data_IF_065021002484
#
_entry.id   IF_065021002484
#
_cell.length_a   1.000
_cell.length_b   1.000
_cell.length_c   1.000
_cell.angle_alpha   90.00
_cell.angle_beta   90.00
_cell.angle_gamma   90.00
#
_symmetry.space_group_name_H-M   'P 1'
#
loop_
_entity.id
_entity.type
_entity.pdbx_description
1 polymer ?
#
# COMPACT_ATOMS: atom_id res chain seq x y z
N UNK A 1 -14.55 57.84 -41.74
CA UNK A 1 -14.44 58.32 -40.58
C UNK A 1 -13.03 57.21 -39.68
N UNK A 2 -12.37 57.91 -40.17
CA UNK A 2 -10.69 58.52 -39.72
C UNK A 2 -10.30 57.55 -38.52
N UNK A 3 -9.13 57.50 -38.25
CA UNK A 3 -8.33 56.80 -37.10
C UNK A 3 -8.12 55.77 -36.55
N UNK A 4 -7.11 55.16 -37.25
CA UNK A 4 -5.59 54.21 -36.47
C UNK A 4 -5.14 55.27 -35.08
N UNK A 5 -4.69 54.29 -34.24
CA UNK A 5 -3.19 54.76 -33.82
C UNK A 5 -3.01 53.49 -32.42
N UNK A 6 -2.59 52.49 -32.71
CA UNK A 6 -0.71 52.53 -31.65
C UNK A 6 -0.56 51.75 -30.58
N UNK A 7 -0.35 51.07 -30.31
CA UNK A 7 1.25 50.91 -29.42
C UNK A 7 1.12 50.97 -27.90
N UNK A 8 2.21 50.36 -27.47
CA UNK A 8 3.62 49.79 -27.11
C UNK A 8 3.24 49.05 -26.23
N UNK A 9 3.69 47.60 -26.56
CA UNK A 9 5.09 47.17 -26.22
C UNK A 9 5.84 47.08 -24.96
N UNK A 10 7.21 46.40 -24.61
CA UNK A 10 8.60 46.16 -23.30
C UNK A 10 7.95 45.35 -22.27
N UNK A 11 8.90 44.79 -21.86
CA UNK A 11 10.20 43.82 -22.18
C UNK A 11 10.68 42.98 -21.09
N UNK A 12 10.60 41.41 -21.94
CA UNK A 12 12.16 41.05 -22.31
C UNK A 12 12.79 41.02 -20.84
N UNK A 13 12.83 39.88 -19.83
CA UNK A 13 14.13 39.67 -19.28
C UNK A 13 14.63 37.67 -19.31
N UNK A 14 15.91 37.89 -20.53
CA UNK A 14 16.35 36.57 -20.46
C UNK A 14 17.56 37.01 -19.77
N UNK A 15 18.24 35.83 -18.92
CA UNK A 15 19.48 35.50 -18.67
C UNK A 15 19.94 33.62 -18.32
N UNK A 16 19.72 32.84 -18.88
CA UNK A 16 20.99 32.32 -18.85
C UNK A 16 21.29 31.33 -18.36
N UNK A 17 21.58 30.42 -17.09
CA UNK A 17 22.22 29.17 -17.68
C UNK A 17 23.42 29.57 -16.75
N UNK A 18 23.17 28.53 -16.02
CA UNK A 18 24.73 27.58 -15.66
C UNK A 18 23.76 26.23 -14.86
N UNK A 19 25.10 25.62 -15.18
CA UNK A 19 24.86 23.45 -15.29
C UNK A 19 24.87 23.17 -13.78
N UNK A 20 24.66 21.74 -13.71
CA UNK A 20 25.26 20.46 -13.27
C UNK A 20 24.84 21.10 -11.47
N UNK A 21 23.86 19.92 -11.31
CA UNK A 21 24.02 18.09 -10.68
C UNK A 21 22.84 17.74 -10.23
N UNK A 22 22.61 15.93 -10.97
CA UNK A 22 22.02 14.70 -10.21
C UNK A 22 21.28 15.12 -9.23
N UNK A 23 19.84 14.83 -9.48
CA UNK A 23 18.74 14.02 -8.73
C UNK A 23 17.61 13.71 -9.23
N UNK A 24 17.15 12.57 -9.30
CA UNK A 24 15.64 12.48 -9.91
C UNK A 24 14.59 12.65 -8.57
N UNK A 25 14.01 13.13 -9.22
CA UNK A 25 12.50 13.46 -8.14
C UNK A 25 12.10 12.43 -7.21
N UNK A 26 12.42 12.23 -6.04
CA UNK A 26 11.38 11.13 -5.27
C UNK A 26 10.29 11.86 -4.96
N UNK A 27 9.13 10.96 -5.49
CA UNK A 27 7.62 11.05 -4.59
C UNK A 27 7.53 10.26 -3.87
N UNK A 28 8.27 10.62 -2.51
CA UNK A 28 7.84 9.53 -1.08
C UNK A 28 7.20 11.25 -0.20
N UNK A 29 5.88 11.06 -0.63
CA UNK A 29 5.29 11.97 0.43
C UNK A 29 5.07 10.89 1.71
N UNK A 30 5.95 11.95 3.01
CA UNK A 30 6.13 11.67 3.98
C UNK A 30 4.83 12.09 4.66
N UNK A 31 4.07 10.81 5.02
CA UNK A 31 2.75 11.43 5.89
C UNK A 31 3.26 11.23 7.52
N UNK A 32 3.41 12.58 8.37
CA UNK A 32 3.93 12.68 9.82
C UNK A 32 3.07 12.09 10.66
N UNK A 33 3.65 10.89 11.70
CA UNK A 33 2.78 10.21 12.46
C UNK A 33 2.87 11.57 13.72
N UNK A 34 1.75 12.24 13.65
CA UNK A 34 1.29 12.73 15.18
C UNK A 34 0.07 12.13 15.62
N UNK A 35 0.84 11.02 16.64
CA UNK A 35 -0.12 11.45 17.73
C UNK A 35 0.99 9.74 18.71
N UNK A 36 1.88 10.15 19.56
CA UNK A 36 2.48 9.62 20.65
C UNK A 36 1.35 9.16 21.63
N UNK A 37 0.84 7.94 21.98
CA UNK A 37 0.18 8.03 23.19
C UNK A 37 0.89 6.62 23.87
N UNK A 38 1.27 6.43 25.06
CA UNK A 38 2.35 6.02 25.68
C UNK A 38 2.28 4.21 25.49
N UNK A 39 3.55 3.80 25.05
CA UNK A 39 4.44 2.45 25.31
C UNK A 39 5.34 2.78 25.41
N UNK A 40 6.47 2.18 26.46
CA UNK A 40 7.69 2.08 27.05
C UNK A 40 8.27 1.82 26.08
N UNK A 41 9.84 2.45 26.01
CA UNK A 41 10.98 3.01 24.49
C UNK A 41 11.69 1.35 24.94
N UNK A 42 11.64 0.60 25.77
CA UNK A 42 12.03 -0.82 25.93
C UNK A 42 11.47 -1.93 24.52
N UNK A 43 10.36 -1.47 24.18
CA UNK A 43 9.97 -2.32 22.58
C UNK A 43 10.73 -2.29 21.25
N UNK A 44 11.30 -1.11 21.29
CA UNK A 44 11.60 -0.74 19.62
C UNK A 44 13.12 -0.85 19.45
N UNK A 45 13.52 -2.29 19.39
CA UNK A 45 14.35 -2.72 18.30
C UNK A 45 14.46 -3.68 17.36
N UNK A 46 12.86 -3.83 17.04
CA UNK A 46 12.72 -4.49 15.71
C UNK A 46 11.78 -3.81 14.58
N UNK A 47 13.25 -3.48 14.16
CA UNK A 47 12.81 -2.31 12.49
C UNK A 47 11.92 -2.90 12.10
N UNK A 48 11.01 -2.20 11.76
CA UNK A 48 9.58 -1.56 10.94
C UNK A 48 9.67 -3.02 9.98
N UNK A 49 8.39 -3.59 9.41
CA UNK A 49 8.54 -4.53 8.10
C UNK A 49 7.49 -3.58 7.14
N UNK A 50 8.43 -3.72 5.91
CA UNK A 50 7.61 -3.32 4.92
C UNK A 50 6.42 -3.99 4.07
N UNK A 51 5.81 -3.67 3.65
CA UNK A 51 4.22 -3.65 3.18
C UNK A 51 4.39 -3.79 1.51
N UNK A 52 4.48 -4.50 1.02
CA UNK A 52 4.95 -4.69 -0.68
C UNK A 52 3.86 -5.45 -1.37
N UNK A 53 3.22 -4.90 -2.31
CA UNK A 53 1.84 -5.27 -3.39
C UNK A 53 2.61 -6.24 -4.29
N UNK A 54 1.37 -7.39 -4.31
CA UNK A 54 1.60 -8.00 -5.41
C UNK A 54 1.11 -7.25 -6.85
N UNK A 55 1.92 -7.36 -7.86
CA UNK A 55 2.30 -7.00 -9.53
C UNK A 55 1.73 -8.16 -9.97
N UNK A 56 1.06 -8.19 -10.87
CA UNK A 56 0.24 -9.12 -11.93
C UNK A 56 1.13 -8.80 -13.49
N UNK A 57 1.48 -9.81 -13.84
CA UNK A 57 2.37 -10.04 -15.56
C UNK A 57 1.77 -8.59 -16.06
N UNK A 58 0.96 -8.26 -15.95
CA UNK A 58 0.21 -7.09 -16.65
C UNK A 58 0.61 -5.79 -16.06
N UNK A 59 1.58 -5.64 -15.29
CA UNK A 59 1.12 -4.62 -14.56
C UNK A 59 -0.01 -4.02 -13.37
N UNK A 60 -0.85 -5.42 -13.74
CA UNK A 60 -1.30 -4.24 -12.51
C UNK A 60 -1.35 -4.96 -11.10
N UNK A 61 -1.90 -4.21 -9.87
CA UNK A 61 -1.80 -4.33 -8.54
C UNK A 61 -3.33 -4.68 -7.91
N UNK A 62 -3.75 -5.95 -8.31
CA UNK A 62 -5.39 -5.92 -8.01
C UNK A 62 -6.04 -5.55 -6.68
N UNK A 63 -4.94 -5.37 -5.44
CA UNK A 63 -4.62 -5.32 -3.85
C UNK A 63 -5.67 -3.71 -3.74
N UNK A 64 -4.62 -2.70 -4.75
CA UNK A 64 -4.47 -1.25 -4.68
C UNK A 64 -5.97 -0.87 -5.70
N UNK A 65 -6.25 -1.42 -6.52
CA UNK A 65 -7.40 -1.00 -7.36
C UNK A 65 -8.60 -1.62 -6.32
N UNK A 66 -8.72 -2.63 -5.81
CA UNK A 66 -9.41 -3.40 -4.43
C UNK A 66 -9.74 -2.29 -3.78
N UNK A 67 -8.58 -1.61 -2.98
CA UNK A 67 -8.07 -0.85 -1.90
C UNK A 67 -9.24 0.74 -2.66
N UNK A 68 -9.13 0.88 -3.78
CA UNK A 68 -9.32 2.03 -4.69
C UNK A 68 -10.84 2.18 -4.67
N UNK A 69 -11.23 0.84 -5.27
CA UNK A 69 -12.70 0.86 -4.77
C UNK A 69 -13.76 0.83 -3.75
N UNK A 70 -13.28 1.20 -2.54
CA UNK A 70 -13.57 0.90 -1.21
C UNK A 70 -14.03 2.27 -0.93
N UNK A 71 -15.41 2.18 -0.23
CA UNK A 71 -16.32 3.54 0.53
C UNK A 71 -14.99 4.11 1.19
N UNK A 72 -14.89 5.41 1.34
CA UNK A 72 -13.89 6.06 1.99
C UNK A 72 -13.25 5.75 3.76
N UNK A 73 -14.42 5.42 4.47
CA UNK A 73 -14.47 4.71 5.49
C UNK A 73 -13.69 3.68 5.73
N UNK A 74 -13.79 2.61 4.60
CA UNK A 74 -13.47 1.54 4.83
C UNK A 74 -11.42 1.37 4.23
N UNK A 75 -11.77 2.21 3.46
CA UNK A 75 -10.10 2.65 2.75
C UNK A 75 -9.22 3.31 4.25
N UNK A 76 -9.82 4.09 5.45
CA UNK A 76 -9.23 4.51 6.21
C UNK A 76 -8.84 3.73 6.98
N UNK A 77 -9.65 2.37 7.45
CA UNK A 77 -9.83 1.06 8.25
C UNK A 77 -8.46 0.09 7.77
N UNK A 78 -8.49 0.14 6.48
CA UNK A 78 -7.16 -0.91 5.42
C UNK A 78 -6.11 -0.52 5.92
N UNK A 79 -6.13 1.28 5.80
CA UNK A 79 -4.42 1.89 6.06
C UNK A 79 -4.57 1.75 7.59
N UNK A 80 -5.21 1.84 8.42
CA UNK A 80 -4.91 1.90 10.15
C UNK A 80 -4.45 0.21 10.01
N UNK A 81 -5.07 -0.48 9.81
CA UNK A 81 -4.80 -1.76 10.20
C UNK A 81 -3.26 -2.44 8.99
N UNK A 82 -2.65 -1.95 7.77
CA UNK A 82 -2.23 -1.76 7.40
C UNK A 82 -0.85 -0.97 8.68
N UNK A 83 -0.71 -0.26 8.91
CA UNK A 83 0.33 0.49 9.79
C UNK A 83 0.24 0.06 11.05
N UNK A 84 -0.47 -0.91 11.56
CA UNK A 84 -0.95 -1.60 12.73
C UNK A 84 0.20 -3.32 12.15
N UNK A 85 -0.13 -3.96 11.14
CA UNK A 85 0.68 -4.62 10.33
C UNK A 85 1.90 -4.48 10.05
N UNK A 86 2.70 -3.14 9.75
CA UNK A 86 3.96 -2.98 9.46
C UNK A 86 4.72 -2.27 11.06
N UNK A 87 3.74 -2.22 11.97
CA UNK A 87 4.49 -2.01 13.46
C UNK A 87 4.71 -3.13 13.86
N UNK A 88 3.70 -3.56 14.38
CA UNK A 88 3.88 -5.21 14.88
C UNK A 88 4.05 -6.39 14.19
N UNK A 89 4.03 -6.37 12.94
CA UNK A 89 4.43 -7.81 12.47
C UNK A 89 3.85 -8.98 12.69
N UNK A 90 4.92 -10.02 12.92
CA UNK A 90 4.49 -11.48 13.32
C UNK A 90 3.67 -11.28 14.15
N UNK A 91 3.39 -10.45 15.60
CA UNK A 91 3.60 -9.96 16.73
C UNK A 91 1.81 -9.61 16.63
N UNK A 92 1.43 -9.41 15.82
CA UNK A 92 0.05 -8.99 15.59
C UNK A 92 -1.09 -10.34 15.36
N UNK A 93 -0.88 -10.47 16.65
CA UNK A 93 -1.63 -11.25 17.06
C UNK A 93 -3.18 -11.65 16.52
N UNK A 94 -4.26 -12.98 17.00
CA UNK A 94 -5.74 -12.87 16.70
C UNK A 94 -6.37 -11.68 18.15
N UNK A 95 -7.54 -10.90 17.36
CA UNK A 95 -8.53 -11.15 16.33
C UNK A 95 -7.57 -10.90 15.06
N UNK A 96 -6.74 -9.86 14.77
CA UNK A 96 -6.40 -9.43 13.33
C UNK A 96 -5.74 -10.29 12.29
N UNK A 97 -5.11 -11.30 12.86
CA UNK A 97 -4.49 -12.44 12.06
C UNK A 97 -4.80 -13.49 12.41
N UNK A 98 -5.07 -14.50 10.83
CA UNK A 98 -5.04 -15.85 11.24
C UNK A 98 -4.21 -16.32 10.29
N UNK A 99 -3.50 -17.75 10.47
CA UNK A 99 -3.32 -18.85 9.58
C UNK A 99 -3.87 -19.16 9.16
N UNK A 100 -4.20 -19.24 7.26
CA UNK A 100 -4.28 -20.57 6.60
C UNK A 100 -4.59 -21.72 6.87
N UNK A 101 -4.88 -22.35 7.16
CA UNK A 101 -4.57 -23.91 7.51
C UNK A 101 -3.57 -24.69 6.06
N UNK A 102 -2.49 -25.44 5.97
CA UNK A 102 -2.22 -26.25 5.24
C UNK A 102 -1.58 -24.95 3.77
N UNK A 103 -1.36 -23.45 4.02
CA UNK A 103 -0.86 -22.83 3.22
C UNK A 103 0.00 -22.14 3.97
N UNK A 104 0.99 -21.23 2.88
CA UNK A 104 1.63 -20.36 3.05
C UNK A 104 0.97 -18.75 3.87
N UNK A 105 -0.39 -18.57 3.29
CA UNK A 105 -1.17 -17.70 3.06
C UNK A 105 -1.35 -17.28 4.88
N UNK A 106 -1.38 -16.05 5.44
CA UNK A 106 -1.71 -15.36 6.32
C UNK A 106 -3.33 -14.68 6.01
N UNK A 107 -4.47 -14.47 6.70
CA UNK A 107 -5.47 -13.72 6.60
C UNK A 107 -5.44 -12.41 7.45
N UNK A 108 -5.50 -11.25 7.10
CA UNK A 108 -5.13 -10.21 8.00
C UNK A 108 -7.16 -9.93 7.72
N UNK A 109 -7.99 -9.34 9.33
CA UNK A 109 -8.74 -9.54 9.30
C UNK A 109 -9.54 -7.70 10.03
N UNK A 110 -9.86 -7.47 8.88
CA UNK A 110 -10.31 -5.65 9.51
C UNK A 110 -11.56 -5.82 9.53
N UNK A 111 -11.94 -5.28 10.53
CA UNK A 111 -12.94 -5.57 11.19
C UNK A 111 -14.06 -3.93 10.50
N UNK A 112 -15.17 -3.69 10.94
CA UNK A 112 -16.11 -2.47 9.98
C UNK A 112 -17.66 -2.77 9.95
N UNK A 113 -17.89 -1.92 9.33
CA UNK A 113 -19.29 -2.21 8.44
C UNK A 113 -18.94 -3.27 7.51
N UNK A 114 -17.86 -3.32 6.56
CA UNK A 114 -17.98 -4.57 5.73
C UNK A 114 -16.68 -5.16 6.04
N UNK A 115 -16.89 -6.61 6.12
CA UNK A 115 -16.30 -7.65 6.34
C UNK A 115 -14.88 -7.97 5.67
N UNK A 116 -13.92 -6.88 5.73
CA UNK A 116 -12.60 -7.01 4.86
C UNK A 116 -11.41 -8.19 4.99
N UNK A 117 -10.58 -8.15 4.25
CA UNK A 117 -10.40 -9.70 4.12
C UNK A 117 -9.50 -9.86 3.28
N UNK A 118 -7.97 -9.77 3.78
CA UNK A 118 -6.83 -9.41 3.10
C UNK A 118 -5.75 -10.55 2.94
N UNK A 119 -5.22 -11.44 2.08
CA UNK A 119 -4.41 -12.43 2.06
C UNK A 119 -3.10 -11.95 2.30
N UNK A 120 -1.67 -12.24 2.51
CA UNK A 120 -0.57 -12.12 2.51
C UNK A 120 0.40 -12.86 3.13
N UNK A 121 1.72 -13.32 2.92
CA UNK A 121 2.53 -13.85 3.11
C UNK A 121 3.95 -12.71 3.38
N UNK A 122 4.54 -13.51 4.69
CA UNK A 122 5.67 -12.68 5.40
C UNK A 122 7.21 -13.46 4.38
N UNK A 123 7.10 -12.89 4.16
CA UNK A 123 8.71 -12.97 3.41
C UNK A 123 10.03 -12.67 4.21
N UNK A 124 10.94 -13.22 3.54
CA UNK A 124 12.57 -12.79 3.41
C UNK A 124 12.63 -11.28 4.43
N UNK A 125 13.17 -10.57 4.67
CA UNK A 125 14.26 -9.09 4.84
C UNK A 125 12.96 -8.21 5.51
N UNK A 126 12.07 -8.94 6.23
CA UNK A 126 11.12 -8.09 7.35
C UNK A 126 10.22 -7.59 6.29
N UNK A 127 9.38 -7.67 5.06
CA UNK A 127 8.19 -8.07 4.10
C UNK A 127 7.34 -9.12 4.15
N UNK A 128 6.23 -7.88 3.88
CA UNK A 128 4.61 -8.29 4.09
C UNK A 128 4.47 -8.11 2.39
N UNK A 129 4.49 -9.64 1.56
CA UNK A 129 3.65 -9.80 0.45
C UNK A 129 2.17 -9.50 0.20
N UNK A 130 1.48 -8.39 -0.02
CA UNK A 130 0.06 -8.59 -0.11
C UNK A 130 -0.25 -9.15 -1.48
N UNK A 131 -1.17 -10.35 -1.55
CA UNK A 131 -1.71 -10.97 -2.71
C UNK A 131 -2.80 -10.48 -3.14
N UNK A 132 -4.20 -10.57 -2.06
CA UNK A 132 -5.63 -10.66 -2.81
C UNK A 132 -6.18 -10.04 -1.35
N UNK A 133 -7.22 -8.77 -1.73
CA UNK A 133 -8.40 -8.74 -0.87
C UNK A 133 -9.40 -8.00 -1.63
N UNK A 134 -10.12 -8.77 -0.38
CA UNK A 134 -12.16 -9.09 -0.44
C UNK A 134 -13.14 -8.75 0.51
N UNK A 135 -14.22 -7.77 0.52
CA UNK A 135 -15.28 -7.62 0.92
C UNK A 135 -16.07 -8.95 1.10
N UNK A 136 -16.11 -9.94 2.34
CA UNK A 136 -16.99 -10.95 2.64
C UNK A 136 -18.42 -10.48 3.09
N UNK A 137 -19.03 -10.82 2.11
CA UNK A 137 -20.70 -10.69 1.57
C UNK A 137 -21.11 -11.97 1.80
N UNK A 138 -20.61 -12.82 2.33
CA UNK A 138 -21.08 -14.23 2.81
C UNK A 138 -20.28 -15.40 3.38
N UNK A 139 -20.88 -15.90 3.95
CA UNK A 139 -21.06 -16.84 5.03
C UNK A 139 -19.73 -17.88 5.08
N UNK A 140 -20.32 -18.75 3.34
CA UNK A 140 -19.65 -19.45 2.51
C UNK A 140 -18.21 -19.60 2.06
N UNK A 141 -17.58 -20.05 2.04
CA UNK A 141 -16.02 -20.80 2.53
C UNK A 141 -15.19 -20.08 1.56
N UNK A 142 -13.85 -19.28 1.90
CA UNK A 142 -13.08 -18.49 0.77
C UNK A 142 -12.11 -19.08 0.12
N UNK A 143 -12.52 -20.21 -0.11
CA UNK A 143 -12.00 -21.22 -1.33
C UNK A 143 -11.49 -20.96 -2.80
N UNK A 144 -12.13 -20.53 -2.86
CA UNK A 144 -12.07 -19.28 -3.94
C UNK A 144 -10.68 -18.14 -3.86
N UNK A 145 -10.77 -17.71 -3.09
CA UNK A 145 -10.58 -15.84 -3.25
C UNK A 145 -8.94 -16.81 -2.40
N UNK A 146 -8.92 -17.99 -1.50
CA UNK A 146 -7.37 -18.50 -1.60
C UNK A 146 -6.94 -19.01 -2.57
N UNK A 147 -7.70 -19.42 -3.50
CA UNK A 147 -6.67 -20.20 -4.40
C UNK A 147 -6.47 -19.11 -5.56
N UNK A 148 -6.90 -18.15 -5.75
CA UNK A 148 -6.65 -16.80 -5.92
C UNK A 148 -5.25 -16.58 -5.81
N UNK A 149 -4.95 -16.54 -4.06
CA UNK A 149 -4.04 -15.68 -3.34
C UNK A 149 -2.74 -16.79 -3.84
N UNK A 150 -3.32 -18.35 -3.63
CA UNK A 150 -2.01 -18.95 -3.78
C UNK A 150 -1.22 -19.06 -5.41
N UNK A 151 -2.32 -18.90 -6.11
CA UNK A 151 -1.68 -18.71 -7.69
C UNK A 151 -0.84 -17.16 -7.70
N UNK A 152 -1.27 -16.49 -7.34
CA UNK A 152 -0.57 -15.13 -7.00
C UNK A 152 0.54 -15.37 -6.54
N UNK A 153 0.87 -15.86 -5.19
CA UNK A 153 1.97 -16.39 -4.48
C UNK A 153 3.05 -17.08 -5.72
N UNK A 154 2.54 -17.98 -6.25
CA UNK A 154 3.47 -19.22 -7.02
C UNK A 154 3.76 -18.29 -8.47
N UNK A 155 3.36 -17.43 -9.08
CA UNK A 155 3.30 -16.77 -10.15
C UNK A 155 4.89 -15.45 -9.78
N UNK A 156 4.22 -14.81 -8.59
CA UNK A 156 6.07 -14.14 -7.84
C UNK A 156 6.62 -14.80 -7.31
N UNK A 157 6.75 -15.86 -6.90
CA UNK A 157 8.12 -16.67 -6.68
C UNK A 157 8.68 -17.20 -7.84
N UNK A 158 7.97 -17.40 -9.04
CA UNK A 158 8.53 -17.92 -10.31
C UNK A 158 9.24 -16.75 -10.20
N UNK A 159 9.03 -15.55 -10.57
CA UNK A 159 9.47 -14.46 -11.36
C UNK A 159 10.96 -14.14 -10.19
N UNK A 160 11.33 -14.52 -9.04
CA UNK A 160 12.55 -14.12 -8.08
C UNK A 160 13.19 -15.46 -8.10
N UNK A 161 12.80 -16.28 -8.52
CA UNK A 161 13.49 -17.48 -8.87
C UNK A 161 14.87 -17.97 -10.09
#
# INVERSE_FOLDING_TARGET
IRRAFQSQKIAHAKNNCEELTSSPPLFCARFSPQNKMGYSEAAMSGGEWNIVYYESLGGDIPVYDFIENLSPTAKSKVSNTFDLLAEYGIKLGSPHVKKVTGTELWELRILGGDSIRVFYVATSGRVFLILHGFIKKSQKAPKKEVKIAITRLKEYKSRKS
#
